data_IF_198331555591
#
_entry.id   IF_198331555591
#
_cell.length_a   1.000
_cell.length_b   1.000
_cell.length_c   1.000
_cell.angle_alpha   90.00
_cell.angle_beta   90.00
_cell.angle_gamma   90.00
#
_symmetry.space_group_name_H-M   'P 1'
#
loop_
_entity.id
_entity.type
_entity.pdbx_description
1 polymer ?
#
# COMPACT_ATOMS: atom_id res chain seq x y z
N UNK A 1 -0.23 -17.07 -2.03
CA UNK A 1 -1.29 -17.98 -2.14
C UNK A 1 -0.71 -19.12 -2.55
N UNK A 2 0.20 -19.13 -3.50
CA UNK A 2 0.52 -20.31 -4.09
C UNK A 2 1.65 -21.21 -3.55
N UNK A 3 2.38 -20.70 -2.89
CA UNK A 3 3.20 -21.41 -1.46
C UNK A 3 2.53 -22.25 -0.84
N UNK A 4 1.47 -21.47 -0.22
CA UNK A 4 0.11 -22.34 0.93
C UNK A 4 -0.14 -23.57 -0.03
N UNK A 5 -0.39 -23.72 -1.28
CA UNK A 5 -0.86 -24.63 -1.97
C UNK A 5 0.01 -25.55 -2.56
N UNK A 6 1.40 -24.74 -3.23
CA UNK A 6 2.50 -25.72 -3.49
C UNK A 6 3.16 -26.81 -2.03
N UNK A 7 3.61 -26.19 -0.79
CA UNK A 7 3.81 -27.19 0.62
C UNK A 7 2.78 -27.42 0.92
N UNK A 8 1.76 -27.27 1.14
CA UNK A 8 0.71 -28.20 2.16
C UNK A 8 -0.50 -28.52 0.99
N UNK A 9 -0.39 -28.36 0.00
CA UNK A 9 -1.82 -29.04 -0.63
C UNK A 9 -2.81 -28.52 -0.66
N UNK A 10 -3.37 -27.34 0.49
CA UNK A 10 -4.29 -26.46 0.90
C UNK A 10 -4.90 -25.57 -0.07
N UNK A 11 -6.06 -25.16 0.09
CA UNK A 11 -6.66 -23.60 -0.41
C UNK A 11 -6.05 -22.50 0.74
N UNK A 12 -5.63 -21.36 0.42
CA UNK A 12 -5.41 -20.39 1.08
C UNK A 12 -6.55 -20.32 2.11
N UNK A 13 -6.66 -19.97 3.08
CA UNK A 13 -7.79 -19.60 4.60
C UNK A 13 -8.00 -18.11 4.29
N UNK A 14 -6.76 -17.51 4.76
CA UNK A 14 -6.95 -16.05 5.03
C UNK A 14 -6.67 -15.14 3.34
N UNK A 15 -7.23 -14.45 2.57
CA UNK A 15 -7.43 -13.77 1.12
C UNK A 15 -5.91 -12.89 1.36
N UNK A 16 -4.84 -12.68 0.55
CA UNK A 16 -4.51 -11.77 0.17
C UNK A 16 -4.97 -10.30 0.20
N UNK A 17 -4.46 -9.63 0.30
CA UNK A 17 -4.82 -7.91 -0.34
C UNK A 17 -4.30 -7.69 -1.61
N UNK A 18 -4.71 -7.64 -2.06
CA UNK A 18 -4.52 -7.33 -3.72
C UNK A 18 -3.55 -5.98 -3.71
N UNK A 19 -2.37 -6.70 -4.38
CA UNK A 19 -1.19 -5.93 -4.53
C UNK A 19 -0.36 -5.71 -5.88
N UNK A 20 -0.50 -4.36 -6.14
CA UNK A 20 0.23 -4.05 -7.39
C UNK A 20 1.69 -3.65 -6.75
N UNK A 21 2.95 -4.46 -7.72
CA UNK A 21 4.01 -4.33 -7.81
C UNK A 21 4.64 -2.86 -8.81
N UNK A 22 4.93 -1.82 -8.13
CA UNK A 22 5.58 -0.72 -8.87
C UNK A 22 6.43 -0.71 -9.63
N UNK A 23 7.39 -2.18 -9.74
CA UNK A 23 8.37 -2.23 -10.86
C UNK A 23 8.21 -3.13 -11.69
N UNK A 24 6.66 -3.41 -12.19
CA UNK A 24 5.81 -3.86 -13.31
C UNK A 24 5.34 -2.83 -13.98
N UNK A 25 5.11 -2.72 -15.25
CA UNK A 25 4.76 -1.15 -15.85
C UNK A 25 3.35 -1.23 -16.01
N UNK A 26 2.61 -2.14 -16.03
CA UNK A 26 0.47 -1.59 -15.91
C UNK A 26 0.37 -1.84 -14.50
N UNK A 27 0.84 -2.30 -13.50
CA UNK A 27 1.11 -2.33 -12.20
C UNK A 27 1.04 -0.39 -11.95
N UNK A 28 3.02 -0.18 -12.23
CA UNK A 28 2.69 1.05 -12.02
C UNK A 28 1.70 2.44 -12.87
N UNK A 29 1.64 2.50 -13.85
CA UNK A 29 0.56 3.25 -14.88
C UNK A 29 -0.59 3.45 -13.97
N UNK A 30 -1.06 1.81 -13.22
CA UNK A 30 -2.61 2.21 -12.88
C UNK A 30 -1.95 2.62 -11.20
N UNK A 31 -1.33 2.58 -10.31
CA UNK A 31 -0.95 3.41 -9.66
C UNK A 31 -0.84 4.56 -9.84
N UNK A 32 -0.22 5.31 -10.50
CA UNK A 32 0.16 6.90 -11.09
C UNK A 32 -1.23 6.83 -11.20
N UNK A 33 -2.09 6.50 -11.77
CA UNK A 33 -3.52 7.50 -11.93
C UNK A 33 -4.31 7.04 -11.02
N UNK A 34 -4.60 6.18 -9.98
CA UNK A 34 -5.05 5.96 -8.78
C UNK A 34 -4.56 6.47 -7.82
N UNK A 35 -3.01 7.21 -7.68
CA UNK A 35 -2.83 7.25 -6.32
C UNK A 35 -3.58 8.00 -5.09
N UNK A 36 -4.80 8.68 -5.46
CA UNK A 36 -5.21 9.14 -4.18
C UNK A 36 -6.47 8.14 -3.44
N UNK A 37 -5.97 7.04 -4.28
CA UNK A 37 -7.74 6.21 -4.05
C UNK A 37 -6.32 5.09 -3.04
N UNK A 38 -5.32 4.27 -3.35
CA UNK A 38 -4.55 3.77 -2.58
C UNK A 38 -3.63 4.16 -1.40
N UNK A 39 -2.51 3.57 -0.87
CA UNK A 39 -1.97 2.88 -0.31
C UNK A 39 -0.60 3.07 -0.61
N UNK A 40 0.12 3.85 -0.69
CA UNK A 40 1.98 3.31 -1.24
C UNK A 40 2.58 3.23 -0.64
N UNK A 41 3.41 2.31 -0.19
CA UNK A 41 4.85 2.09 0.85
C UNK A 41 6.20 1.52 0.44
N UNK A 42 6.98 1.75 0.78
CA UNK A 42 8.29 1.32 0.37
C UNK A 42 8.34 -0.06 0.82
N UNK A 43 9.55 -1.30 -0.15
CA UNK A 43 9.57 -2.43 -0.22
C UNK A 43 10.75 -2.76 0.64
N UNK A 44 11.43 -1.71 1.18
CA UNK A 44 12.50 -2.13 1.86
C UNK A 44 12.35 -0.92 3.02
N UNK A 45 12.25 -1.29 4.21
CA UNK A 45 12.33 -0.48 5.20
C UNK A 45 11.64 -1.45 6.67
N UNK A 46 11.47 -0.32 7.88
CA UNK A 46 10.56 -0.83 9.07
C UNK A 46 9.31 -0.09 8.87
N UNK A 47 8.33 -0.40 8.97
CA UNK A 47 6.81 0.10 8.57
C UNK A 47 6.86 1.28 9.16
N UNK A 48 6.35 2.46 8.00
CA UNK A 48 5.82 3.73 8.53
C UNK A 48 7.33 4.68 7.32
N UNK A 49 7.99 4.71 6.92
CA UNK A 49 8.79 5.44 6.75
C UNK A 49 8.47 5.35 4.67
N UNK A 50 8.35 6.16 4.01
CA UNK A 50 8.23 5.77 2.71
C UNK A 50 6.78 5.01 1.90
N UNK A 51 5.90 5.93 2.68
CA UNK A 51 4.50 5.56 2.70
C UNK A 51 3.53 6.47 2.74
N UNK A 52 2.68 6.90 1.49
CA UNK A 52 1.55 7.88 0.97
C UNK A 52 0.04 7.00 1.72
N UNK A 53 -0.44 7.68 1.85
CA UNK A 53 -2.27 7.31 2.02
C UNK A 53 -2.83 8.04 1.58
N UNK A 54 -2.79 7.61 0.58
CA UNK A 54 -3.48 8.75 -0.63
C UNK A 54 -4.74 9.01 -0.41
N UNK A 55 -5.98 8.67 0.11
CA UNK A 55 -7.24 9.12 0.31
C UNK A 55 -6.91 10.70 2.02
N UNK A 56 -6.22 10.53 2.11
CA UNK A 56 -5.79 11.26 2.98
C UNK A 56 -4.48 12.62 2.73
N UNK A 57 -3.67 11.86 1.69
CA UNK A 57 -2.81 13.27 1.04
C UNK A 57 -3.48 14.33 0.31
N UNK A 58 -2.20 15.59 0.55
CA UNK A 58 -2.85 16.87 -0.19
C UNK A 58 -2.22 16.29 -1.70
N UNK A 59 -2.65 17.50 -2.45
CA UNK A 59 -2.44 17.50 -3.85
C UNK A 59 -0.76 17.35 -4.18
N UNK A 60 -0.15 18.25 -3.15
CA UNK A 60 1.08 18.39 -3.59
C UNK A 60 1.96 17.42 -2.92
N UNK A 61 1.90 16.43 -1.94
CA UNK A 61 1.97 15.61 -1.23
C UNK A 61 1.95 14.00 -2.55
N UNK A 62 0.44 14.20 -3.17
CA UNK A 62 0.47 13.32 -4.16
C UNK A 62 1.42 13.72 -5.15
N UNK A 63 1.77 14.60 -5.90
CA UNK A 63 2.65 15.31 -7.18
C UNK A 63 4.25 14.65 -6.58
N UNK A 64 4.10 15.02 -5.09
CA UNK A 64 6.02 14.87 -4.71
C UNK A 64 6.19 13.19 -4.71
N UNK A 65 5.08 12.80 -4.16
CA UNK A 65 5.57 11.27 -4.19
C UNK A 65 4.93 10.36 -5.87
N UNK A 66 4.39 10.70 -6.91
CA UNK A 66 4.41 10.73 -8.42
C UNK A 66 6.05 10.10 -8.66
N UNK A 67 6.32 11.40 -8.61
CA UNK A 67 7.96 11.90 -8.74
C UNK A 67 8.61 10.50 -8.02
N UNK A 68 9.16 10.25 -7.13
CA UNK A 68 9.29 9.68 -6.14
C UNK A 68 9.07 8.19 -6.67
N UNK A 69 7.88 7.87 -7.47
CA UNK A 69 7.04 6.66 -8.06
C UNK A 69 8.08 6.28 -9.48
N UNK A 70 8.46 7.72 -10.12
CA UNK A 70 9.21 7.28 -11.65
C UNK A 70 10.63 7.06 -11.38
N UNK A 71 11.17 7.67 -9.90
CA UNK A 71 12.62 7.78 -10.05
C UNK A 71 13.07 6.70 -9.49
N UNK A 72 12.17 5.71 -8.52
CA UNK A 72 12.34 4.21 -8.20
C UNK A 72 11.35 3.54 -8.26
N UNK A 73 10.46 3.19 -8.87
CA UNK A 73 9.23 2.30 -9.34
C UNK A 73 9.53 1.00 -8.88
N UNK A 74 10.64 0.49 -8.73
CA UNK A 74 11.06 -1.13 -8.02
C UNK A 74 10.90 -0.97 -6.60
N UNK A 75 11.37 0.33 -6.01
CA UNK A 75 11.20 0.62 -4.52
C UNK A 75 9.42 0.62 -3.74
N UNK A 76 8.58 0.44 -4.76
CA UNK A 76 7.34 0.73 -3.72
C UNK A 76 6.39 -0.61 -4.18
N UNK A 77 5.36 -0.60 -3.93
CA UNK A 77 3.81 -1.39 -3.78
C UNK A 77 3.08 -0.51 -3.45
N UNK A 78 1.79 -1.00 -4.68
CA UNK A 78 0.62 -0.37 -4.05
C UNK A 78 -0.39 -1.59 -3.28
N UNK A 79 -1.51 -0.69 -2.66
CA UNK A 79 -2.67 -1.93 -2.03
C UNK A 79 -3.93 -0.95 -1.84
N UNK A 80 -4.69 -1.56 -1.90
CA UNK A 80 -6.37 -0.67 -2.05
C UNK A 80 -6.33 0.10 -0.44
N UNK A 81 -6.57 0.94 -0.23
CA UNK A 81 -7.11 1.92 1.14
C UNK A 81 -8.41 0.70 1.62
N UNK A 82 -7.47 -0.05 2.60
CA UNK A 82 -8.45 -0.43 3.91
C UNK A 82 -9.45 0.34 4.82
N UNK A 83 -10.56 -0.72 4.88
CA UNK A 83 -11.27 -0.04 6.63
C UNK A 83 -10.42 -0.59 7.41
N UNK A 84 -9.40 -0.43 8.09
CA UNK A 84 -9.20 -0.86 9.18
C UNK A 84 -9.98 -0.77 10.54
N UNK A 85 -10.03 -2.26 10.83
CA UNK A 85 -11.15 -2.40 12.28
C UNK A 85 -10.20 -1.43 13.37
N UNK A 86 -11.02 -0.64 13.99
CA UNK A 86 -10.33 0.05 15.21
C UNK A 86 -10.56 -0.63 16.57
N UNK A 87 -9.41 -0.68 17.33
CA UNK A 87 -9.59 -0.80 18.96
C UNK A 87 -9.73 0.05 19.98
N UNK A 88 -10.47 0.66 20.74
CA UNK A 88 -10.33 1.88 21.56
C UNK A 88 -9.22 2.10 22.54
N UNK A 89 -8.49 3.27 21.93
CA UNK A 89 -7.49 4.17 22.92
C UNK A 89 -7.14 5.20 23.38
N UNK A 90 -6.53 5.55 24.75
CA UNK A 90 -6.95 6.68 25.43
C UNK A 90 -5.48 7.38 24.65
N UNK A 91 -6.10 8.98 23.96
CA UNK A 91 -5.42 9.54 23.48
C UNK A 91 -5.61 11.16 24.00
N UNK A 92 -4.99 11.84 23.70
CA UNK A 92 -4.47 13.18 24.03
C UNK A 92 -6.50 13.55 23.94
N UNK A 93 -6.99 13.44 22.76
CA UNK A 93 -8.54 13.80 22.61
C UNK A 93 -9.52 13.02 23.92
N UNK A 94 -9.11 11.96 23.97
CA UNK A 94 -10.36 11.39 25.02
C UNK A 94 -9.83 10.14 24.46
N UNK A 95 -11.70 9.26 24.32
CA UNK A 95 -11.17 7.80 23.94
C UNK A 95 -11.13 7.96 22.34
N UNK A 96 -10.77 7.19 21.34
CA UNK A 96 -10.52 7.33 19.84
C UNK A 96 -10.53 5.76 19.39
#
# INVERSE_FOLDING_TARGET
>A
PEMVRFYLGEAPLLKNVPTWRCSEAESLAYVREHLDELVVKAVHGSGGYGMLVGPHASKEELEQFRLKLEADPSGYIAQPTLSLSTCPAFVNRGIA
#
